data_IF_166754070799
#
_entry.id   IF_166754070799
#
_cell.length_a   1.000
_cell.length_b   1.000
_cell.length_c   1.000
_cell.angle_alpha   90.00
_cell.angle_beta   90.00
_cell.angle_gamma   90.00
#
_symmetry.space_group_name_H-M   'P 1'
#
loop_
_entity.id
_entity.type
_entity.pdbx_description
1 polymer ?
#
# COMPACT_ATOMS: atom_id res chain seq x y z
N UNK A 1 -27.88 -11.32 -17.49
CA UNK A 1 -26.71 -10.18 -17.93
C UNK A 1 -26.28 -9.97 -16.59
N UNK A 2 -25.02 -10.57 -16.28
CA UNK A 2 -24.59 -9.98 -14.62
C UNK A 2 -24.57 -8.63 -14.70
N UNK A 3 -24.84 -7.96 -14.17
CA UNK A 3 -24.89 -5.95 -14.22
C UNK A 3 -23.63 -6.32 -13.25
N UNK A 4 -22.19 -6.48 -13.32
CA UNK A 4 -20.99 -6.34 -12.51
C UNK A 4 -21.44 -4.66 -12.00
N UNK A 5 -22.11 -5.03 -10.25
CA UNK A 5 -22.05 -3.60 -9.54
C UNK A 5 -20.80 -2.92 -9.22
N UNK A 6 -20.52 -2.34 -10.09
CA UNK A 6 -19.29 -1.57 -10.39
C UNK A 6 -19.33 -0.88 -9.08
N UNK A 7 -18.49 -1.17 -7.87
CA UNK A 7 -19.10 -0.06 -6.50
C UNK A 7 -18.36 1.51 -7.16
N UNK A 8 -19.27 2.78 -6.79
CA UNK A 8 -18.64 4.00 -6.78
C UNK A 8 -17.55 4.29 -6.47
N UNK A 9 -16.63 2.96 -5.81
CA UNK A 9 -14.75 3.57 -5.25
C UNK A 9 -14.45 2.68 -6.53
N UNK A 10 -14.96 2.35 -7.66
CA UNK A 10 -13.74 1.50 -8.27
C UNK A 10 -12.85 2.50 -9.22
N UNK A 11 -13.06 3.84 -9.79
CA UNK A 11 -12.33 4.59 -10.31
C UNK A 11 -11.45 5.07 -9.47
N UNK A 12 -11.17 5.23 -8.23
CA UNK A 12 -10.40 5.67 -6.79
C UNK A 12 -9.98 4.58 -6.67
N UNK A 13 -9.85 3.74 -6.30
CA UNK A 13 -9.02 1.82 -6.39
C UNK A 13 -8.43 2.00 -7.99
N UNK A 14 -8.58 2.40 -9.00
CA UNK A 14 -8.04 1.88 -9.73
C UNK A 14 -7.35 3.04 -10.02
N UNK A 15 -7.32 4.07 -9.49
CA UNK A 15 -5.91 5.61 -9.45
C UNK A 15 -5.16 5.39 -8.10
N UNK A 16 -5.41 4.93 -7.22
CA UNK A 16 -4.60 4.53 -5.89
C UNK A 16 -3.66 3.01 -6.38
N UNK A 17 -4.39 2.01 -6.53
CA UNK A 17 -3.70 1.01 -7.59
C UNK A 17 -2.64 1.52 -8.56
N UNK A 18 -2.63 2.26 -9.48
CA UNK A 18 -2.30 2.65 -10.17
C UNK A 18 -0.63 3.70 -9.39
N UNK A 19 -1.14 4.45 -8.60
CA UNK A 19 0.06 4.93 -8.33
C UNK A 19 1.11 4.18 -6.88
N UNK A 20 -0.16 2.73 -7.04
CA UNK A 20 0.85 2.31 -5.80
C UNK A 20 2.14 1.29 -6.44
N UNK A 21 1.56 1.15 -7.66
CA UNK A 21 2.33 0.28 -8.58
C UNK A 21 3.66 1.00 -9.42
N UNK A 22 3.14 2.36 -9.66
CA UNK A 22 4.34 3.54 -9.60
C UNK A 22 5.30 3.59 -9.00
N UNK A 23 4.70 3.77 -7.59
CA UNK A 23 5.61 4.40 -6.39
C UNK A 23 6.69 3.28 -6.32
N UNK A 24 5.92 2.01 -6.59
CA UNK A 24 6.90 0.91 -6.11
C UNK A 24 8.42 0.49 -6.99
N UNK A 25 7.75 0.51 -8.60
CA UNK A 25 8.54 0.61 -9.53
C UNK A 25 9.53 1.88 -9.52
N UNK A 26 8.94 3.26 -9.68
CA UNK A 26 10.76 4.45 -8.95
C UNK A 26 11.25 4.02 -7.75
N UNK A 27 10.73 3.39 -6.75
CA UNK A 27 11.46 3.14 -5.49
C UNK A 27 12.66 2.41 -5.94
N UNK A 28 11.93 0.95 -6.38
CA UNK A 28 13.03 -0.18 -6.65
C UNK A 28 13.83 0.05 -8.09
N UNK A 29 13.32 1.02 -8.70
CA UNK A 29 14.31 1.12 -10.00
C UNK A 29 15.01 2.36 -9.52
N UNK A 30 15.20 2.95 -8.50
CA UNK A 30 16.10 4.17 -7.63
C UNK A 30 17.32 3.23 -7.68
N UNK A 31 18.08 4.06 -7.92
CA UNK A 31 19.85 3.71 -7.28
C UNK A 31 19.92 3.46 -5.68
N UNK A 32 19.30 2.50 -5.46
CA UNK A 32 19.18 2.37 -3.71
C UNK A 32 20.76 1.77 -3.38
N UNK A 33 21.39 1.92 -2.31
CA UNK A 33 22.49 1.58 -1.62
C UNK A 33 22.04 0.33 -0.48
N UNK A 34 21.89 -0.57 -1.31
CA UNK A 34 21.60 -1.98 -0.86
C UNK A 34 22.54 -2.34 0.15
N UNK A 35 23.97 -1.49 0.32
CA UNK A 35 24.77 -1.92 1.64
C UNK A 35 24.30 -1.05 2.62
N UNK A 36 23.42 0.01 2.56
CA UNK A 36 22.78 0.86 4.48
C UNK A 36 21.34 0.13 4.41
N UNK A 37 21.68 -0.28 5.62
CA UNK A 37 20.63 -0.98 6.58
C UNK A 37 19.40 -0.21 6.41
N UNK A 38 19.38 1.30 6.37
CA UNK A 38 18.47 1.96 6.64
C UNK A 38 17.66 2.32 5.19
N UNK A 39 18.33 2.42 3.95
CA UNK A 39 17.76 2.26 2.94
C UNK A 39 16.83 1.45 2.25
N UNK A 40 17.65 -0.05 2.79
CA UNK A 40 16.83 -1.24 2.73
C UNK A 40 15.61 -1.36 3.62
N UNK A 41 15.42 -0.93 4.58
CA UNK A 41 14.54 -0.83 5.69
C UNK A 41 13.21 0.35 4.92
N UNK A 42 13.73 1.43 4.98
CA UNK A 42 12.86 2.14 3.50
C UNK A 42 12.16 1.66 2.54
N UNK A 43 13.00 1.03 1.98
CA UNK A 43 12.84 0.40 0.95
C UNK A 43 11.25 -1.04 0.80
N UNK A 44 11.64 -1.50 2.29
CA UNK A 44 10.56 -2.15 3.24
C UNK A 44 9.13 -1.47 3.14
N UNK A 45 9.48 -0.64 4.05
CA UNK A 45 8.86 0.07 4.90
C UNK A 45 7.74 0.76 3.68
N UNK A 46 8.36 1.18 2.98
CA UNK A 46 7.46 2.20 1.46
C UNK A 46 6.66 0.57 0.26
N UNK A 47 7.53 -0.53 0.79
CA UNK A 47 6.58 -1.75 -0.33
C UNK A 47 5.51 -1.71 0.61
N UNK A 48 5.60 -2.29 2.15
CA UNK A 48 4.53 -2.23 3.06
C UNK A 48 3.12 -1.73 2.82
N UNK A 49 3.46 -0.38 2.83
CA UNK A 49 2.72 0.46 2.40
C UNK A 49 1.79 0.21 1.11
N UNK A 50 2.89 0.32 -0.16
CA UNK A 50 1.66 0.43 -1.25
C UNK A 50 1.36 -0.83 -1.38
N UNK A 51 1.44 -2.16 -0.90
CA UNK A 51 1.07 -3.27 -1.07
C UNK A 51 -0.51 -3.17 -0.25
N UNK A 52 -0.39 -2.72 1.07
CA UNK A 52 -1.96 -2.27 1.69
C UNK A 52 -2.65 -1.40 0.73
N UNK A 53 -1.99 -0.79 -0.08
CA UNK A 53 -2.85 0.57 -0.88
C UNK A 53 -3.65 -0.31 -2.05
N UNK A 54 -2.91 -1.37 -2.54
CA UNK A 54 -3.02 -2.33 -3.35
C UNK A 54 -4.31 -3.18 -3.08
N UNK A 55 -4.15 -3.72 -1.76
CA UNK A 55 -5.38 -4.49 -1.27
C UNK A 55 -6.79 -3.37 -1.25
N UNK A 56 -6.54 -2.69 -0.64
CA UNK A 56 -7.78 -1.49 -0.59
C UNK A 56 -8.51 -1.27 -2.04
N UNK A 57 -7.31 -0.83 -2.87
CA UNK A 57 -7.91 -0.65 -4.43
C UNK A 57 -8.26 -1.98 -5.08
N UNK A 58 -7.88 -3.03 -5.01
CA UNK A 58 -8.57 -4.49 -5.31
C UNK A 58 -9.68 -4.11 -4.90
N UNK A 59 -10.42 -4.34 -3.26
CA UNK A 59 -11.28 -4.19 -2.89
C UNK A 59 -12.41 -3.09 -3.03
N UNK A 60 -11.88 -1.96 -3.77
CA UNK A 60 -12.69 -1.27 -4.22
C UNK A 60 -13.23 -1.15 -5.38
N UNK A 61 -12.68 -1.52 -6.52
CA UNK A 61 -12.70 -1.97 -7.46
C UNK A 61 -13.66 -3.16 -7.73
N UNK A 62 -13.17 -4.06 -6.98
CA UNK A 62 -14.24 -5.52 -7.37
C UNK A 62 -15.65 -5.44 -6.60
N UNK A 63 -15.69 -4.14 -5.26
CA UNK A 63 -16.41 -4.03 -4.73
C UNK A 63 -16.58 -4.91 -3.44
N UNK A 64 -15.89 -6.17 -3.50
CA UNK A 64 -16.22 -7.29 -2.31
C UNK A 64 -15.46 -6.59 -0.97
N UNK A 65 -14.59 -4.71 -1.35
CA UNK A 65 -14.63 -4.40 0.28
C UNK A 65 -16.12 -4.38 0.97
N UNK A 66 -17.24 -3.91 0.03
CA UNK A 66 -18.63 -3.68 0.66
C UNK A 66 -19.09 -4.98 1.25
N UNK A 67 -18.62 -6.35 0.88
CA UNK A 67 -19.63 -7.92 0.73
C UNK A 67 -19.29 -8.40 2.02
N UNK A 68 -17.44 -8.22 2.44
CA UNK A 68 -16.62 -9.15 2.85
C UNK A 68 -15.46 -8.33 3.97
N UNK A 69 -16.20 -6.82 4.75
CA UNK A 69 -15.29 -5.26 4.87
C UNK A 69 -14.02 -6.02 6.17
N UNK A 70 -14.67 -7.26 7.03
CA UNK A 70 -13.65 -7.62 7.42
C UNK A 70 -12.31 -7.76 7.56
N UNK A 71 -11.93 -8.45 5.88
CA UNK A 71 -10.63 -8.94 5.43
C UNK A 71 -9.98 -8.15 5.48
N UNK A 72 -10.39 -7.44 4.81
CA UNK A 72 -9.96 -6.18 3.81
C UNK A 72 -9.57 -5.14 5.15
N UNK A 73 -10.59 -4.56 6.03
CA UNK A 73 -10.34 -3.86 7.28
C UNK A 73 -8.61 -4.07 7.99
N UNK A 74 -8.96 -5.66 7.98
CA UNK A 74 -7.66 -6.12 8.89
C UNK A 74 -6.45 -6.17 8.09
N UNK A 75 -6.19 -6.85 6.68
CA UNK A 75 -5.64 -5.97 6.00
C UNK A 75 -4.91 -4.92 5.75
N UNK A 76 -5.65 -3.51 5.82
CA UNK A 76 -5.49 -2.46 5.81
C UNK A 76 -4.84 -1.89 6.81
N UNK A 77 -5.77 -2.52 8.07
CA UNK A 77 -4.67 -2.10 10.06
C UNK A 77 -3.44 -2.62 9.94
N UNK A 78 -3.32 -3.78 9.17
CA UNK A 78 -1.48 -3.99 9.33
C UNK A 78 -0.83 -3.85 8.78
N UNK A 79 -1.32 -3.57 7.10
CA UNK A 79 -0.34 -2.83 6.34
C UNK A 79 0.09 -0.91 6.48
N UNK A 80 -1.20 -0.76 6.87
CA UNK A 80 -1.33 0.67 7.69
C UNK A 80 -0.55 0.84 9.01
N UNK A 81 -0.96 0.05 10.14
CA UNK A 81 0.12 -0.02 10.95
C UNK A 81 1.28 -0.69 11.24
N UNK A 82 2.03 -1.54 10.08
CA UNK A 82 3.34 -1.51 9.57
C UNK A 82 3.96 -0.33 8.97
N UNK A 83 3.06 0.62 8.26
CA UNK A 83 3.81 1.43 7.38
C UNK A 83 3.85 2.64 8.82
N UNK A 84 2.95 3.05 9.47
CA UNK A 84 3.12 4.02 10.74
C UNK A 84 4.04 3.98 11.58
N UNK A 85 4.27 2.40 12.32
CA UNK A 85 5.69 1.87 12.77
C UNK A 85 7.26 1.84 12.17
N UNK A 86 7.05 1.70 10.65
CA UNK A 86 7.83 2.03 9.94
C UNK A 86 8.56 3.55 9.87
N UNK A 87 7.54 4.27 9.58
CA UNK A 87 7.35 6.28 9.63
C UNK A 87 7.80 6.10 10.51
N UNK A 88 7.48 5.91 11.89
CA UNK A 88 7.75 6.24 13.40
C UNK A 88 9.33 5.73 13.44
N UNK A 89 9.98 4.75 13.03
CA UNK A 89 11.08 4.36 13.06
C UNK A 89 11.99 4.82 12.23
N UNK A 90 11.54 5.50 11.12
CA UNK A 90 12.74 6.58 10.01
C UNK A 90 12.96 7.87 10.70
N UNK A 91 11.74 8.47 11.55
CA UNK A 91 11.86 9.76 11.95
C UNK A 91 12.56 9.31 13.29
N UNK A 92 12.71 8.35 13.83
CA UNK A 92 13.41 8.12 15.03
C UNK A 92 15.51 8.48 14.74
N UNK A 93 15.61 7.72 13.35
CA UNK A 93 16.46 7.67 12.78
C UNK A 93 16.94 8.90 12.49
N UNK A 94 16.61 9.58 11.83
CA UNK A 94 16.55 10.65 11.24
C UNK A 94 16.84 12.08 12.35
N UNK A 95 16.49 12.26 13.52
CA UNK A 95 17.23 13.05 14.35
C UNK A 95 17.44 12.47 15.37
N UNK A 96 18.21 11.36 15.30
CA UNK A 96 19.47 10.93 15.77
C UNK A 96 20.59 10.96 15.44
#
# INVERSE_FOLDING_TARGET
>A
MNFEYRSPRTPLGLFVGAWAIWSLYAIWTSGIDWQSGGAIATVGGFTAVCLGCLVWAIGATTGDSLERPIPYRRLMQLFGGLGILFLGGLALVVFL
#
